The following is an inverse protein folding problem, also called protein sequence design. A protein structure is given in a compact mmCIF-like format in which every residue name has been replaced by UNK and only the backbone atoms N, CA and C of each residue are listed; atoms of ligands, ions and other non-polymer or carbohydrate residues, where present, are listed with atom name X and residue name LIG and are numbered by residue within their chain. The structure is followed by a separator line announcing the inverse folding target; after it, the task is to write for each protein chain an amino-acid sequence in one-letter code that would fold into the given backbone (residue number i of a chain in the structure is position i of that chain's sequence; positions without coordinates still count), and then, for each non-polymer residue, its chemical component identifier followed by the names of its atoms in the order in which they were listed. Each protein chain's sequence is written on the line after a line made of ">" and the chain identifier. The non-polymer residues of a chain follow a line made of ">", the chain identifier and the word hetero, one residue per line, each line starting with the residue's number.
data_IF_299914630013
#
_entry.id   IF_299914630013
#
_cell.length_a   1.000
_cell.length_b   1.000
_cell.length_c   1.000
_cell.angle_alpha   90.00
_cell.angle_beta   90.00
_cell.angle_gamma   90.00
#
_symmetry.space_group_name_H-M   'P 1'
#
loop_
_entity.id
_entity.type
_entity.pdbx_description
1 polymer ?
#
# COMPACT_ATOMS: atom_id res chain seq x y z
N UNK A 1 -15.00 10.26 -7.05
CA UNK A 1 -14.89 9.57 -5.99
C UNK A 1 -13.84 9.44 -5.75
N UNK A 2 -13.22 9.88 -4.92
CA UNK A 2 -11.74 9.72 -4.05
C UNK A 2 -11.84 8.30 -3.40
N UNK A 3 -10.57 7.35 -3.86
CA UNK A 3 -10.16 6.12 -3.57
C UNK A 3 -10.33 6.12 -2.12
N UNK A 4 -10.94 5.47 -1.13
CA UNK A 4 -11.28 5.66 0.58
C UNK A 4 -10.07 4.59 0.27
N UNK A 5 -9.00 5.46 1.51
CA UNK A 5 -7.90 4.40 1.79
C UNK A 5 -8.51 3.30 2.60
N UNK A 6 -7.90 1.89 2.81
CA UNK A 6 -8.61 1.14 3.83
C UNK A 6 -7.84 1.51 4.90
N UNK A 7 -8.95 1.28 5.95
CA UNK A 7 -8.54 1.73 7.40
C UNK A 7 -7.24 0.74 8.00
N UNK A 8 -7.06 -0.08 7.46
CA UNK A 8 -5.66 -1.34 7.89
C UNK A 8 -4.78 -0.61 6.83
N UNK A 9 -4.32 0.19 6.22
CA UNK A 9 -3.52 0.62 5.55
C UNK A 9 -2.79 2.31 6.20
N UNK A 10 -2.54 1.69 7.05
CA UNK A 10 -2.14 2.72 8.10
C UNK A 10 -0.35 2.75 8.67
N UNK A 11 0.04 3.70 9.82
CA UNK A 11 1.40 3.88 9.79
C UNK A 11 2.05 2.49 10.33
N UNK A 12 0.95 1.64 11.30
CA UNK A 12 1.54 0.68 11.74
C UNK A 12 1.69 -0.17 10.98
N UNK A 13 0.69 -0.42 10.23
CA UNK A 13 1.32 -1.91 8.80
C UNK A 13 2.57 -0.99 7.99
N UNK A 14 2.02 -0.10 7.51
CA UNK A 14 3.22 0.29 6.89
C UNK A 14 4.77 -0.38 7.80
N UNK A 15 5.06 0.52 8.73
CA UNK A 15 6.07 0.15 9.24
C UNK A 15 6.52 -1.49 9.23
N UNK A 16 5.39 -2.32 9.83
CA UNK A 16 5.89 -3.40 9.63
C UNK A 16 6.32 -4.08 8.07
N UNK A 17 5.43 -3.87 7.37
CA UNK A 17 5.76 -4.00 5.93
C UNK A 17 7.49 -3.53 5.84
N UNK A 18 7.35 -2.17 6.04
CA UNK A 18 9.15 -1.54 5.60
C UNK A 18 9.58 -2.77 6.63
N UNK A 19 10.00 -2.57 8.02
CA UNK A 19 10.74 -3.41 8.60
C UNK A 19 11.41 -4.97 7.87
N UNK A 20 9.85 -5.57 7.70
CA UNK A 20 10.03 -7.07 6.98
C UNK A 20 10.83 -6.82 5.58
N UNK A 21 10.54 -5.75 4.67
CA UNK A 21 10.83 -5.74 3.15
C UNK A 21 12.44 -5.13 3.45
N UNK A 22 12.64 -4.52 4.43
CA UNK A 22 14.36 -3.85 4.75
C UNK A 22 15.18 -4.74 5.56
N UNK A 23 14.50 -5.74 6.26
CA UNK A 23 15.42 -6.41 7.23
C UNK A 23 15.89 -5.70 7.96
N UNK A 24 15.43 -4.32 9.08
CA UNK A 24 15.65 -3.33 10.01
C UNK A 24 14.23 -2.90 10.68
N UNK A 25 14.70 -3.41 11.72
CA UNK A 25 14.03 -3.03 12.99
C UNK A 25 13.86 -1.30 13.89
N UNK A 26 15.12 -0.71 13.20
CA UNK A 26 14.97 0.45 13.36
C UNK A 26 14.09 1.57 12.94
N UNK A 27 13.28 1.04 11.94
CA UNK A 27 12.93 1.76 10.70
C UNK A 27 11.56 2.20 11.85
N UNK A 28 11.09 3.17 11.76
CA UNK A 28 10.01 4.04 12.66
C UNK A 28 9.07 4.93 11.45
N UNK A 29 8.05 4.92 10.87
CA UNK A 29 7.14 5.66 9.83
C UNK A 29 6.69 6.94 10.84
N UNK A 30 6.53 8.19 9.91
CA UNK A 30 6.54 8.84 10.37
C UNK A 30 5.53 9.93 10.20
N UNK A 31 5.07 9.45 8.73
CA UNK A 31 3.90 9.62 7.98
C UNK A 31 3.43 8.84 6.82
N UNK A 32 2.50 8.60 6.25
CA UNK A 32 1.46 7.81 5.28
C UNK A 32 0.91 8.91 4.16
N UNK A 33 1.01 8.63 2.72
CA UNK A 33 0.18 9.25 2.04
C UNK A 33 -0.26 8.54 0.78
N UNK A 34 -1.65 8.34 0.52
CA UNK A 34 -2.15 7.00 -0.54
C UNK A 34 -2.68 7.69 -1.17
N UNK A 35 -2.61 6.97 -2.65
CA UNK A 35 -3.13 8.03 -4.00
C UNK A 35 -3.36 7.00 -4.78
N UNK A 36 -4.49 6.98 -5.49
CA UNK A 36 -4.76 5.81 -6.67
C UNK A 36 -3.63 5.93 -7.71
N UNK A 37 -3.01 4.56 -7.83
CA UNK A 37 -1.73 3.98 -8.47
C UNK A 37 -1.89 4.62 -9.89
N UNK A 38 -3.18 4.53 -10.69
CA UNK A 38 -3.52 4.38 -11.90
C UNK A 38 -4.73 5.30 -12.08
N UNK A 39 -5.02 5.20 -13.78
CA UNK A 39 -5.90 6.07 -14.04
C UNK A 39 -7.36 5.73 -13.83
N UNK A 40 -7.92 6.05 -13.93
CA UNK A 40 -9.68 5.32 -13.84
C UNK A 40 -9.86 4.78 -14.93
N UNK A 41 -10.43 3.65 -15.17
CA UNK A 41 -10.35 2.74 -16.26
C UNK A 41 -9.30 1.63 -15.98
N UNK A 42 -8.38 1.47 -15.62
CA UNK A 42 -6.98 0.93 -15.95
C UNK A 42 -6.78 -0.04 -14.60
N UNK A 43 -8.23 -0.12 -13.60
CA UNK A 43 -7.77 -0.68 -12.60
C UNK A 43 -8.88 -1.77 -12.59
N UNK A 44 -8.89 -2.97 -13.57
CA UNK A 44 -10.30 -3.81 -14.06
C UNK A 44 -9.88 -5.01 -13.03
N UNK A 45 -9.20 -5.19 -12.33
CA UNK A 45 -9.23 -6.89 -11.68
C UNK A 45 -8.92 -6.39 -10.17
N UNK A 46 -8.12 -5.40 -9.99
CA UNK A 46 -7.93 -4.88 -8.64
C UNK A 46 -7.49 -3.58 -7.89
N UNK A 47 -7.57 -3.08 -6.90
CA UNK A 47 -7.44 -2.07 -6.51
C UNK A 47 -5.89 -1.65 -6.50
N UNK A 48 -5.41 -0.56 -7.52
CA UNK A 48 -3.57 -0.37 -6.89
C UNK A 48 -3.83 0.86 -6.50
N UNK A 49 -3.57 0.81 -5.27
CA UNK A 49 -3.09 1.95 -3.91
C UNK A 49 -1.54 2.66 -3.86
N UNK A 50 -1.42 3.91 -4.68
CA UNK A 50 0.12 3.87 -4.52
C UNK A 50 0.50 4.79 -2.85
N UNK A 51 1.43 4.28 -1.71
CA UNK A 51 1.23 4.88 -0.62
C UNK A 51 2.85 5.29 -0.80
N UNK A 52 2.91 6.83 -0.36
CA UNK A 52 3.80 7.37 -0.17
C UNK A 52 4.19 6.94 1.46
N UNK A 53 5.36 6.75 1.62
CA UNK A 53 5.99 6.95 3.62
C UNK A 53 6.98 7.11 3.30
N UNK A 54 6.74 8.50 4.55
CA UNK A 54 7.88 8.98 5.08
C UNK A 54 8.37 8.20 6.39
N UNK A 55 9.65 7.99 6.66
CA UNK A 55 10.32 6.70 7.99
C UNK A 55 11.68 7.08 8.18
N UNK A 56 12.42 7.59 8.76
CA UNK A 56 13.51 7.79 9.89
C UNK A 56 13.77 5.94 10.19
N UNK A 57 15.17 5.94 9.77
CA UNK A 57 16.06 4.15 10.55
C UNK A 57 17.27 4.76 11.02
N UNK A 58 18.22 4.04 11.85
CA UNK A 58 19.23 4.19 12.47
C UNK A 58 20.14 3.86 11.02
N UNK A 59 20.81 4.76 10.64
CA UNK A 59 22.56 4.30 10.11
C UNK A 59 23.52 4.67 10.47
N UNK A 60 24.10 4.07 10.97
CA UNK A 60 25.81 4.27 11.54
C UNK A 60 25.85 5.01 12.94
N UNK A 61 24.75 5.01 14.19
CA UNK A 61 24.21 5.94 14.84
C UNK A 61 23.69 7.15 14.75
N UNK A 62 23.30 7.23 13.71
CA UNK A 62 22.36 8.54 13.06
C UNK A 62 21.20 8.48 12.86
N UNK A 63 19.87 8.94 13.30
CA UNK A 63 18.61 8.80 12.53
C UNK A 63 18.63 9.94 11.32
N UNK A 64 18.28 9.12 10.38
CA UNK A 64 17.99 9.68 9.06
C UNK A 64 16.43 9.43 8.88
N UNK A 65 16.16 10.18 8.05
CA UNK A 65 14.93 10.89 7.38
C UNK A 65 14.54 9.99 6.02
N UNK A 66 13.89 8.85 5.31
CA UNK A 66 13.72 8.86 4.11
C UNK A 66 12.28 8.59 3.49
N UNK A 67 12.07 8.63 2.34
CA UNK A 67 10.70 9.30 1.62
C UNK A 67 10.75 7.42 0.36
N UNK A 68 9.82 7.02 0.37
CA UNK A 68 9.47 5.41 -0.45
C UNK A 68 8.22 5.96 -1.10
N UNK A 69 8.29 5.31 -2.30
CA UNK A 69 6.71 4.61 -2.81
C UNK A 69 6.33 3.54 -2.78
N UNK A 70 5.42 2.55 -2.24
CA UNK A 70 5.15 1.47 -2.76
C UNK A 70 3.27 1.46 -2.96
N UNK A 71 3.63 0.30 -4.16
CA UNK A 71 2.00 0.08 -4.72
C UNK A 71 1.57 -0.78 -4.09
N UNK A 72 0.60 -1.24 -3.58
CA UNK A 72 -0.22 -1.96 -3.06
C UNK A 72 -1.25 -2.72 -4.06
N UNK A 73 -1.46 -3.62 -4.69
CA UNK A 73 -2.60 -4.36 -5.53
C UNK A 73 -3.05 -5.45 -4.47
N UNK A 74 -4.50 -5.04 -4.51
CA UNK A 74 -5.29 -5.83 -3.43
C UNK A 74 -6.48 -6.18 -4.45
N UNK A 75 -7.66 -7.16 -3.69
CA UNK A 75 -8.66 -7.30 -4.18
C UNK A 75 -9.54 -6.25 -4.23
N UNK A 76 -10.57 -5.74 -5.03
CA UNK A 76 -11.55 -4.67 -5.21
C UNK A 76 -12.47 -5.07 -3.85
N UNK A 77 -12.30 -3.53 -3.06
CA UNK A 77 -12.52 -3.52 -1.52
C UNK A 77 -13.53 -3.24 -1.79
N UNK A 78 -14.43 -2.33 -2.68
CA UNK A 78 -16.06 -1.90 -3.13
C UNK A 78 -16.53 -3.10 -3.82
N UNK A 79 -17.42 -3.49 -2.46
CA UNK A 79 -19.20 -4.27 -2.79
C UNK A 79 -19.74 -3.76 -3.96
N UNK A 80 -19.68 -5.35 -4.87
CA UNK A 80 -20.63 -4.75 -6.17
C UNK A 80 -20.25 -5.74 -7.44
N UNK A 81 -21.01 -5.49 -8.89
CA UNK A 81 -19.94 -6.36 -9.55
C UNK A 81 -19.06 -6.53 -10.24
N UNK A 82 -17.90 -5.84 -9.75
CA UNK A 82 -16.77 -5.63 -10.01
C UNK A 82 -16.25 -6.77 -9.19
N UNK A 83 -16.75 -6.78 -7.95
CA UNK A 83 -15.94 -7.25 -6.65
C UNK A 83 -16.32 -8.86 -6.87
N UNK A 84 -17.29 -8.87 -7.07
CA UNK A 84 -18.57 -10.67 -7.90
C UNK A 84 -17.93 -11.15 -8.94
N UNK A 85 -17.15 -10.27 -10.46
CA UNK A 85 -16.96 -10.77 -11.05
C UNK A 85 -15.31 -11.59 -11.02
N UNK A 86 -14.99 -10.92 -10.20
CA UNK A 86 -13.45 -11.41 -9.60
C UNK A 86 -13.18 -12.46 -9.15
N UNK A 87 -14.15 -12.57 -8.34
CA UNK A 87 -14.08 -13.43 -7.06
C UNK A 87 -15.09 -14.62 -8.54
N UNK A 88 -15.51 -14.76 -8.71
CA UNK A 88 -16.62 -15.76 -9.87
C UNK A 88 -15.28 -16.40 -10.88
N UNK A 89 -14.86 -15.29 -11.33
CA UNK A 89 -14.09 -15.96 -12.31
C UNK A 89 -12.27 -16.52 -11.70
N UNK A 90 -12.27 -16.25 -10.19
CA UNK A 90 -11.34 -16.71 -9.67
C UNK A 90 -9.56 -15.69 -10.77
N UNK A 91 -10.05 -14.54 -10.77
CA UNK A 91 -9.02 -13.86 -11.46
C UNK A 91 -8.27 -13.22 -10.22
N UNK A 92 -7.45 -13.93 -9.31
CA UNK A 92 -6.64 -13.50 -8.54
C UNK A 92 -5.47 -13.05 -9.18
N UNK A 93 -4.67 -11.58 -9.67
CA UNK A 93 -3.45 -11.43 -9.95
C UNK A 93 -2.57 -11.14 -8.78
N UNK A 94 -1.70 -12.40 -8.17
CA UNK A 94 -0.32 -12.08 -7.36
C UNK A 94 0.60 -11.87 -8.51
N UNK A 95 1.57 -10.99 -7.35
CA UNK A 95 2.78 -10.64 -8.29
C UNK A 95 3.59 -10.69 -6.91
#
# INVERSE_FOLDING_TARGET
>A
MALETPTWLNLCFMEKVLRKSENDNSIQVIDIFSKPATNKGDNYTSDMIRVNVEFSRDQSGRKITEKKSVIFKIMPSVEGFRKNLVSLLNLYIFI
#
